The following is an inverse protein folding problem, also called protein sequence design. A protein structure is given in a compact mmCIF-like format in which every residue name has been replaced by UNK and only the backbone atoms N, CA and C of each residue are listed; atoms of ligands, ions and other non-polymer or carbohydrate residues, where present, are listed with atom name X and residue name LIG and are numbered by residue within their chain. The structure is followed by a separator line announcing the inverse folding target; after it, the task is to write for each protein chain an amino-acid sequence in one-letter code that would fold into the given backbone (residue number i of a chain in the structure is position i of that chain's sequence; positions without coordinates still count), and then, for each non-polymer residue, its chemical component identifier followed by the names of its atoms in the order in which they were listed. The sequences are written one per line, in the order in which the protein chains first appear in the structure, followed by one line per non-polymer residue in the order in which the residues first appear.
data_IF_125374161961
#
_entry.id   IF_125374161961
#
_cell.length_a   1.000
_cell.length_b   1.000
_cell.length_c   1.000
_cell.angle_alpha   90.00
_cell.angle_beta   90.00
_cell.angle_gamma   90.00
#
_symmetry.space_group_name_H-M   'P 1'
#
loop_
_entity.id
_entity.type
_entity.pdbx_description
1 polymer ?
2 water ?
#
# COMPACT_ATOMS: atom_id res chain seq x y z
N UNK A 10 11.81 6.82 26.83
CA UNK A 10 11.68 5.37 27.08
C UNK A 10 10.64 5.12 28.17
N UNK A 11 9.71 4.22 27.91
CA UNK A 11 8.81 3.79 28.96
C UNK A 11 9.49 2.53 29.47
N UNK A 12 9.19 2.18 30.71
CA UNK A 12 9.75 0.95 31.29
C UNK A 12 9.03 -0.26 30.72
N UNK A 13 9.78 -1.30 30.39
CA UNK A 13 9.17 -2.52 29.88
C UNK A 13 9.14 -3.58 30.95
N UNK A 14 7.97 -4.17 31.17
CA UNK A 14 7.85 -5.26 32.14
C UNK A 14 7.30 -6.48 31.43
N UNK A 15 7.32 -7.61 32.13
CA UNK A 15 6.84 -8.85 31.55
C UNK A 15 5.84 -9.51 32.47
N UNK A 16 4.79 -10.10 31.89
CA UNK A 16 3.80 -10.84 32.69
C UNK A 16 4.32 -12.21 33.12
N UNK A 17 4.12 -12.56 34.38
CA UNK A 17 4.58 -13.86 34.91
C UNK A 17 3.44 -14.84 35.07
N UNK A 18 2.26 -14.42 34.64
CA UNK A 18 1.08 -15.26 34.74
C UNK A 18 -0.03 -14.68 33.91
N UNK A 19 -1.04 -15.51 33.65
CA UNK A 19 -2.21 -15.07 32.88
C UNK A 19 -3.08 -14.17 33.73
N UNK A 20 -3.55 -13.06 33.16
CA UNK A 20 -4.53 -12.24 33.86
C UNK A 20 -5.77 -12.06 32.97
N UNK A 21 -6.95 -12.38 33.50
CA UNK A 21 -8.20 -12.18 32.76
C UNK A 21 -8.90 -10.91 33.23
N UNK A 22 -9.35 -10.11 32.27
CA UNK A 22 -10.11 -8.90 32.56
C UNK A 22 -11.35 -9.24 33.37
N UNK A 23 -11.62 -8.45 34.40
CA UNK A 23 -12.82 -8.60 35.20
C UNK A 23 -13.75 -7.45 34.84
N UNK A 24 -13.16 -6.38 34.33
CA UNK A 24 -13.92 -5.21 33.93
C UNK A 24 -13.47 -4.76 32.55
N UNK A 25 -14.34 -4.03 31.86
CA UNK A 25 -14.02 -3.54 30.53
C UNK A 25 -12.89 -2.52 30.59
N UNK A 26 -12.50 -2.16 31.80
CA UNK A 26 -11.44 -1.18 32.04
C UNK A 26 -10.09 -1.83 32.22
N UNK A 27 -9.94 -3.02 31.67
CA UNK A 27 -8.70 -3.75 31.86
C UNK A 27 -8.15 -4.34 30.58
N UNK A 28 -6.96 -4.92 30.70
CA UNK A 28 -6.36 -5.53 29.55
C UNK A 28 -6.04 -6.93 30.01
N UNK A 29 -6.26 -7.90 29.14
CA UNK A 29 -5.94 -9.27 29.48
C UNK A 29 -4.46 -9.49 29.27
N UNK A 30 -3.89 -10.40 30.07
CA UNK A 30 -2.49 -10.76 29.96
C UNK A 30 -2.35 -12.26 29.84
N UNK A 31 -1.36 -12.67 29.06
CA UNK A 31 -0.95 -14.06 28.98
C UNK A 31 0.49 -14.12 29.48
N UNK A 32 0.82 -15.18 30.22
CA UNK A 32 2.19 -15.34 30.68
C UNK A 32 3.16 -15.05 29.53
N UNK A 33 4.22 -14.30 29.82
CA UNK A 33 5.23 -13.97 28.82
C UNK A 33 4.97 -12.69 28.06
N UNK A 34 3.77 -12.12 28.15
CA UNK A 34 3.45 -10.88 27.41
C UNK A 34 4.42 -9.76 27.76
N UNK A 35 4.71 -8.88 26.81
CA UNK A 35 5.61 -7.80 27.12
C UNK A 35 4.82 -6.50 27.10
N UNK A 36 4.92 -5.72 28.18
CA UNK A 36 4.18 -4.45 28.27
C UNK A 36 5.05 -3.24 28.61
N UNK A 37 4.60 -2.06 28.20
CA UNK A 37 5.27 -0.81 28.56
C UNK A 37 4.42 -0.18 29.62
N UNK A 38 5.04 0.28 30.70
CA UNK A 38 4.27 0.84 31.79
C UNK A 38 4.09 2.33 31.57
N UNK A 39 2.84 2.75 31.47
CA UNK A 39 2.51 4.15 31.25
C UNK A 39 2.34 4.86 32.59
N UNK A 40 1.68 4.18 33.53
CA UNK A 40 1.52 4.76 34.86
C UNK A 40 1.53 3.76 36.02
N UNK A 41 2.56 3.82 36.87
CA UNK A 41 2.56 3.01 38.07
C UNK A 41 1.69 3.75 39.09
N UNK A 42 1.04 3.00 39.96
CA UNK A 42 0.21 3.56 41.03
C UNK A 42 0.40 2.77 42.30
N UNK A 43 0.36 3.44 43.45
CA UNK A 43 0.48 2.71 44.72
C UNK A 43 -0.79 1.90 45.02
N UNK A 44 -1.81 2.01 44.16
CA UNK A 44 -3.01 1.22 44.26
C UNK A 44 -2.71 -0.21 43.85
N UNK A 45 -1.59 -0.42 43.18
CA UNK A 45 -1.27 -1.76 42.66
C UNK A 45 -1.84 -2.05 41.28
N UNK A 46 -2.65 -1.13 40.77
CA UNK A 46 -3.18 -1.26 39.42
C UNK A 46 -2.38 -0.28 38.56
N UNK A 47 -1.74 -0.79 37.51
CA UNK A 47 -0.88 0.04 36.66
C UNK A 47 -1.44 0.12 35.24
N UNK A 48 -1.39 1.30 34.64
CA UNK A 48 -1.87 1.48 33.26
C UNK A 48 -0.74 1.13 32.32
N UNK A 49 -0.95 0.13 31.48
CA UNK A 49 0.12 -0.36 30.64
C UNK A 49 -0.39 -0.57 29.22
N UNK A 50 0.57 -0.79 28.33
CA UNK A 50 0.24 -1.06 26.94
C UNK A 50 1.14 -2.13 26.35
N UNK A 51 0.58 -2.89 25.42
CA UNK A 51 1.35 -3.94 24.75
C UNK A 51 2.24 -3.23 23.75
N UNK A 52 3.35 -3.88 23.44
CA UNK A 52 4.28 -3.36 22.46
C UNK A 52 3.53 -3.21 21.17
N UNK A 53 3.68 -2.05 20.56
CA UNK A 53 3.06 -1.78 19.26
C UNK A 53 3.49 -2.81 18.21
N UNK A 54 2.52 -3.28 17.41
CA UNK A 54 2.79 -4.18 16.30
C UNK A 54 2.84 -3.31 15.04
N UNK A 55 3.99 -3.26 14.38
CA UNK A 55 4.15 -2.43 13.18
C UNK A 55 4.75 -3.19 12.02
N UNK A 56 4.58 -2.63 10.82
CA UNK A 56 5.20 -3.22 9.65
C UNK A 56 4.68 -2.66 8.34
N UNK A 57 5.41 -2.98 7.28
CA UNK A 57 5.03 -2.58 5.95
C UNK A 57 3.94 -3.52 5.43
N UNK A 58 2.84 -2.96 4.92
CA UNK A 58 1.75 -3.76 4.38
C UNK A 58 1.25 -3.19 3.05
N UNK A 59 0.56 -4.00 2.25
CA UNK A 59 0.09 -3.53 0.94
C UNK A 59 -1.08 -2.58 1.08
N UNK A 60 -0.95 -1.36 0.58
CA UNK A 60 -2.03 -0.39 0.62
C UNK A 60 -3.30 -0.95 0.01
N UNK A 61 -3.12 -1.82 -0.99
CA UNK A 61 -4.26 -2.37 -1.74
C UNK A 61 -5.21 -3.15 -0.86
N UNK A 62 -4.70 -3.69 0.24
CA UNK A 62 -5.49 -4.51 1.14
C UNK A 62 -6.18 -3.68 2.23
N UNK A 63 -6.00 -2.36 2.18
CA UNK A 63 -6.64 -1.46 3.12
C UNK A 63 -7.74 -0.62 2.51
N UNK A 64 -8.66 -0.18 3.35
CA UNK A 64 -9.67 0.79 2.96
C UNK A 64 -9.81 1.81 4.10
N UNK A 65 -10.21 3.03 3.76
CA UNK A 65 -10.41 4.05 4.80
C UNK A 65 -11.70 3.75 5.54
N UNK A 66 -11.86 4.32 6.74
CA UNK A 66 -13.08 4.09 7.52
C UNK A 66 -14.29 4.92 7.17
N UNK A 67 -14.13 6.15 6.66
CA UNK A 67 -15.30 7.02 6.40
C UNK A 67 -15.87 6.93 5.00
N UNK A 68 -15.15 6.24 4.11
CA UNK A 68 -15.59 6.10 2.72
C UNK A 68 -14.59 5.17 2.03
N UNK A 69 -15.00 4.51 0.96
CA UNK A 69 -14.08 3.61 0.27
C UNK A 69 -13.02 4.34 -0.54
N UNK A 70 -13.15 5.65 -0.71
CA UNK A 70 -12.22 6.41 -1.55
C UNK A 70 -10.98 6.99 -0.89
N UNK A 71 -9.81 6.67 -1.44
CA UNK A 71 -8.55 7.26 -1.00
C UNK A 71 -8.59 8.79 -1.15
N UNK A 72 -8.03 9.51 -0.18
CA UNK A 72 -8.09 10.98 -0.20
C UNK A 72 -6.77 11.57 -0.70
N UNK A 73 -5.69 10.79 -0.74
CA UNK A 73 -4.40 11.37 -1.08
C UNK A 73 -3.69 10.93 -2.36
N UNK A 74 -4.42 10.27 -3.24
CA UNK A 74 -3.82 9.93 -4.54
C UNK A 74 -3.62 11.23 -5.29
N UNK A 75 -2.56 11.32 -6.09
CA UNK A 75 -2.39 12.54 -6.91
C UNK A 75 -3.37 12.46 -8.06
N UNK A 76 -3.71 13.59 -8.67
CA UNK A 76 -4.58 13.53 -9.82
C UNK A 76 -3.79 12.96 -11.00
N UNK A 77 -4.50 12.40 -11.97
CA UNK A 77 -3.85 11.93 -13.20
C UNK A 77 -3.23 13.10 -13.95
N UNK A 78 -2.20 12.79 -14.74
CA UNK A 78 -1.55 13.77 -15.57
C UNK A 78 -1.49 13.15 -16.94
N UNK A 79 -2.49 13.45 -17.78
CA UNK A 79 -2.58 12.85 -19.10
C UNK A 79 -1.45 13.21 -20.07
N UNK A 80 -0.77 14.31 -19.80
CA UNK A 80 0.40 14.69 -20.58
C UNK A 80 1.48 13.64 -20.42
N UNK A 81 1.52 13.03 -19.24
CA UNK A 81 2.47 11.98 -18.95
C UNK A 81 3.88 12.43 -18.60
N UNK A 82 4.61 11.53 -17.96
CA UNK A 82 6.04 11.72 -17.64
C UNK A 82 6.79 10.54 -18.24
N UNK A 83 7.94 10.77 -18.88
CA UNK A 83 8.70 9.64 -19.42
C UNK A 83 9.42 8.83 -18.34
N UNK A 84 9.17 7.53 -18.36
CA UNK A 84 9.79 6.60 -17.43
C UNK A 84 10.26 5.39 -18.23
N UNK A 85 11.11 4.58 -17.62
CA UNK A 85 11.56 3.35 -18.24
C UNK A 85 11.44 2.20 -17.27
N UNK A 86 11.24 1.01 -17.80
CA UNK A 86 11.19 -0.18 -16.96
C UNK A 86 12.61 -0.50 -16.54
N UNK A 87 12.83 -0.58 -15.23
CA UNK A 87 14.13 -0.97 -14.67
C UNK A 87 14.13 -2.42 -14.17
N UNK A 88 12.98 -3.08 -14.26
CA UNK A 88 12.82 -4.51 -13.99
C UNK A 88 11.67 -4.96 -14.89
N UNK A 89 11.83 -6.12 -15.50
CA UNK A 89 10.84 -6.69 -16.41
C UNK A 89 9.67 -7.21 -15.62
N UNK A 90 8.48 -7.14 -16.21
CA UNK A 90 7.30 -7.60 -15.53
C UNK A 90 6.34 -8.19 -16.55
N UNK A 91 5.84 -9.38 -16.23
CA UNK A 91 4.89 -10.12 -17.05
C UNK A 91 3.44 -9.88 -16.61
N UNK A 92 2.56 -9.49 -17.54
CA UNK A 92 1.17 -9.25 -17.20
C UNK A 92 0.44 -10.54 -16.81
N UNK A 93 -0.25 -10.49 -15.68
CA UNK A 93 -1.07 -11.63 -15.27
C UNK A 93 -2.58 -11.33 -15.41
N UNK A 94 -2.96 -10.05 -15.42
CA UNK A 94 -4.35 -9.65 -15.62
C UNK A 94 -4.38 -8.76 -16.83
N UNK A 95 -5.56 -8.71 -17.46
CA UNK A 95 -5.78 -7.96 -18.69
C UNK A 95 -5.64 -6.44 -18.62
N UNK A 96 -5.61 -5.88 -17.42
CA UNK A 96 -5.44 -4.43 -17.30
C UNK A 96 -4.00 -4.08 -16.93
N UNK A 97 -3.10 -5.06 -16.99
CA UNK A 97 -1.65 -4.78 -16.72
C UNK A 97 -0.84 -4.72 -18.01
N UNK A 98 0.32 -4.09 -17.95
CA UNK A 98 1.15 -3.94 -19.14
C UNK A 98 2.45 -4.71 -18.95
N UNK A 99 2.78 -5.59 -19.90
CA UNK A 99 4.04 -6.32 -19.86
C UNK A 99 5.16 -5.47 -20.39
N UNK A 100 6.30 -5.44 -19.70
CA UNK A 100 7.43 -4.66 -20.21
C UNK A 100 8.73 -5.41 -19.98
N UNK A 101 9.64 -5.24 -20.93
CA UNK A 101 11.00 -5.70 -20.75
C UNK A 101 11.78 -4.51 -20.17
N UNK A 102 12.82 -4.84 -19.42
CA UNK A 102 13.73 -3.82 -18.94
C UNK A 102 14.27 -3.04 -20.14
N UNK A 103 14.12 -1.72 -20.09
CA UNK A 103 14.58 -0.88 -21.18
C UNK A 103 13.44 -0.21 -21.92
N UNK A 104 12.27 -0.83 -21.92
CA UNK A 104 11.13 -0.20 -22.61
C UNK A 104 10.69 1.11 -21.97
N UNK A 105 10.41 2.11 -22.81
CA UNK A 105 9.97 3.42 -22.35
C UNK A 105 8.45 3.52 -22.35
N UNK A 106 7.93 4.18 -21.33
CA UNK A 106 6.49 4.36 -21.19
C UNK A 106 6.25 5.76 -20.67
N UNK A 107 4.98 6.16 -20.64
CA UNK A 107 4.61 7.42 -20.06
C UNK A 107 3.72 7.15 -18.86
N UNK A 108 4.12 7.64 -17.69
CA UNK A 108 3.28 7.46 -16.49
C UNK A 108 2.15 8.51 -16.45
N UNK A 109 0.91 8.11 -16.21
CA UNK A 109 -0.17 9.09 -16.24
C UNK A 109 -0.96 9.13 -14.94
N UNK A 110 -0.79 8.14 -14.07
CA UNK A 110 -1.44 8.22 -12.75
C UNK A 110 -0.65 7.50 -11.67
N UNK A 111 -0.03 8.27 -10.77
CA UNK A 111 0.81 7.70 -9.71
C UNK A 111 0.03 7.28 -8.44
N UNK A 112 -0.94 6.40 -8.58
CA UNK A 112 -1.76 5.93 -7.45
C UNK A 112 -0.95 5.40 -6.27
N UNK A 113 -1.46 5.59 -5.05
CA UNK A 113 -0.74 5.20 -3.83
C UNK A 113 -0.74 3.70 -3.52
N UNK A 114 -1.39 2.89 -4.35
CA UNK A 114 -1.35 1.47 -4.15
C UNK A 114 -0.21 0.83 -4.92
N UNK A 115 0.69 1.63 -5.50
CA UNK A 115 1.85 1.01 -6.13
C UNK A 115 1.74 0.53 -7.57
N UNK A 116 0.51 0.51 -8.08
CA UNK A 116 0.26 0.08 -9.44
C UNK A 116 -0.17 1.31 -10.23
N UNK A 117 0.80 1.89 -10.92
CA UNK A 117 0.56 3.12 -11.65
C UNK A 117 -0.07 2.89 -13.02
N UNK A 118 -0.82 3.88 -13.50
CA UNK A 118 -1.36 3.76 -14.87
C UNK A 118 -0.33 4.36 -15.79
N UNK A 119 0.05 3.62 -16.83
CA UNK A 119 1.03 4.07 -17.83
C UNK A 119 0.38 3.95 -19.21
N UNK A 120 0.96 4.69 -20.16
CA UNK A 120 0.54 4.71 -21.55
C UNK A 120 1.72 4.14 -22.33
N UNK A 121 1.43 3.20 -23.21
CA UNK A 121 2.44 2.65 -24.07
C UNK A 121 1.75 2.46 -25.39
N UNK A 122 2.29 3.12 -26.41
CA UNK A 122 1.61 3.15 -27.68
C UNK A 122 0.38 4.01 -27.42
N UNK A 123 -0.79 3.44 -27.62
CA UNK A 123 -1.97 4.25 -27.43
C UNK A 123 -2.95 3.62 -26.48
N UNK A 124 -2.44 2.72 -25.66
CA UNK A 124 -3.31 2.07 -24.69
C UNK A 124 -2.70 2.26 -23.31
N UNK A 125 -3.54 2.10 -22.30
CA UNK A 125 -3.15 2.28 -20.90
C UNK A 125 -3.31 1.01 -20.11
N UNK A 126 -2.56 0.89 -19.01
CA UNK A 126 -2.73 -0.28 -18.17
C UNK A 126 -1.87 -0.02 -16.94
N UNK A 127 -1.95 -0.93 -15.97
CA UNK A 127 -1.17 -0.80 -14.75
C UNK A 127 0.21 -1.43 -14.81
N UNK A 128 1.12 -0.91 -14.00
CA UNK A 128 2.49 -1.43 -13.92
C UNK A 128 3.05 -1.05 -12.56
N UNK A 129 3.85 -1.91 -11.91
CA UNK A 129 4.41 -1.55 -10.59
C UNK A 129 5.32 -0.34 -10.62
N UNK A 130 5.02 0.63 -9.77
CA UNK A 130 5.78 1.87 -9.72
C UNK A 130 7.20 1.57 -9.30
N UNK A 131 7.38 0.52 -8.49
CA UNK A 131 8.71 0.11 -8.03
C UNK A 131 9.61 -0.34 -9.17
N UNK A 132 9.04 -0.73 -10.30
CA UNK A 132 9.85 -1.21 -11.41
C UNK A 132 10.05 -0.17 -12.51
N UNK A 133 9.76 1.08 -12.18
CA UNK A 133 9.94 2.20 -13.10
C UNK A 133 10.89 3.25 -12.53
N UNK A 134 11.58 3.94 -13.43
CA UNK A 134 12.43 5.07 -13.06
C UNK A 134 12.26 6.15 -14.12
N UNK A 135 12.29 7.41 -13.70
CA UNK A 135 12.24 8.50 -14.66
C UNK A 135 13.34 8.32 -15.69
N UNK A 136 13.02 8.68 -16.93
CA UNK A 136 13.93 8.50 -18.03
C UNK A 136 15.22 9.27 -17.79
N UNK A 137 16.34 8.68 -18.19
CA UNK A 137 17.63 9.35 -18.12
C UNK A 137 18.31 9.43 -16.77
N UNK A 138 17.85 8.62 -15.82
CA UNK A 138 18.47 8.61 -14.52
C UNK A 138 19.33 7.36 -14.35
N UNK A 139 19.89 7.18 -13.15
CA UNK A 139 20.80 6.07 -12.89
C UNK A 139 20.02 4.81 -12.49
N UNK A 140 19.94 3.87 -13.42
CA UNK A 140 19.15 2.65 -13.26
C UNK A 140 19.55 1.84 -12.02
N UNK A 141 20.86 1.73 -11.80
CA UNK A 141 21.34 1.00 -10.63
C UNK A 141 20.75 1.57 -9.32
N UNK A 142 20.58 2.89 -9.26
CA UNK A 142 20.02 3.49 -8.06
C UNK A 142 18.56 3.07 -7.92
N UNK A 143 17.81 3.03 -9.02
CA UNK A 143 16.45 2.60 -8.87
C UNK A 143 16.35 1.16 -8.38
N UNK A 144 17.22 0.31 -8.90
CA UNK A 144 17.17 -1.09 -8.57
C UNK A 144 17.51 -1.33 -7.11
N UNK A 145 18.40 -0.53 -6.57
CA UNK A 145 18.79 -0.79 -5.18
C UNK A 145 17.73 -0.30 -4.21
N UNK A 146 16.87 0.59 -4.68
CA UNK A 146 15.75 1.11 -3.89
C UNK A 146 14.62 0.10 -3.79
N UNK A 147 14.72 -0.98 -4.56
CA UNK A 147 13.76 -2.09 -4.51
C UNK A 147 14.14 -3.03 -3.38
N UNK A 148 13.37 -3.07 -2.29
CA UNK A 148 13.71 -3.97 -1.18
C UNK A 148 12.71 -5.07 -0.85
N UNK A 149 11.69 -5.19 -1.69
CA UNK A 149 10.72 -6.28 -1.61
C UNK A 149 10.00 -6.29 -2.95
N UNK A 150 9.22 -7.33 -3.22
CA UNK A 150 8.49 -7.41 -4.47
C UNK A 150 7.38 -6.39 -4.57
N UNK A 151 6.82 -6.25 -5.77
CA UNK A 151 5.66 -5.40 -6.01
C UNK A 151 4.53 -5.84 -5.11
N UNK A 152 3.76 -4.89 -4.61
CA UNK A 152 2.62 -5.22 -3.74
C UNK A 152 1.55 -5.98 -4.50
N UNK A 153 0.85 -6.89 -3.83
CA UNK A 153 -0.27 -7.58 -4.46
C UNK A 153 -1.34 -6.53 -4.76
N UNK A 154 -2.13 -6.80 -5.79
CA UNK A 154 -3.15 -5.86 -6.24
C UNK A 154 -4.43 -6.19 -5.54
N UNK A 155 -5.35 -5.25 -5.50
CA UNK A 155 -6.60 -5.54 -4.84
C UNK A 155 -7.38 -6.58 -5.66
N UNK A 156 -7.14 -6.54 -6.97
CA UNK A 156 -7.75 -7.45 -7.93
C UNK A 156 -7.33 -8.91 -7.71
N UNK A 157 -6.25 -9.12 -6.96
CA UNK A 157 -5.74 -10.46 -6.66
C UNK A 157 -6.47 -11.12 -5.48
N UNK A 158 -7.39 -10.39 -4.85
CA UNK A 158 -8.18 -10.94 -3.76
C UNK A 158 -9.43 -11.64 -4.32
N UNK A 159 -9.65 -12.89 -3.94
CA UNK A 159 -10.77 -13.65 -4.54
C UNK A 159 -12.13 -13.06 -4.13
N UNK A 160 -12.27 -12.79 -2.83
CA UNK A 160 -13.43 -12.14 -2.22
C UNK A 160 -13.03 -11.22 -1.04
N UNK A 161 -12.98 -9.92 -1.33
CA UNK A 161 -12.63 -8.88 -0.35
C UNK A 161 -13.87 -8.62 0.51
N UNK A 162 -13.65 -8.17 1.75
CA UNK A 162 -14.72 -7.88 2.71
C UNK A 162 -14.59 -6.43 3.22
N UNK A 163 -15.56 -5.61 2.83
CA UNK A 163 -15.54 -4.17 3.09
C UNK A 163 -16.61 -3.73 4.08
N UNK A 164 -16.36 -2.60 4.75
CA UNK A 164 -17.40 -2.06 5.63
C UNK A 164 -18.30 -1.07 4.88
N UNK A 165 -17.98 -0.79 3.62
CA UNK A 165 -18.74 0.15 2.80
C UNK A 165 -19.54 -0.55 1.70
N UNK A 166 -20.80 -0.18 1.54
CA UNK A 166 -21.61 -0.76 0.48
C UNK A 166 -21.26 -0.10 -0.84
N UNK A 167 -20.80 1.14 -0.80
CA UNK A 167 -20.40 1.82 -2.04
C UNK A 167 -19.05 1.28 -2.52
N UNK A 168 -18.87 1.14 -3.83
CA UNK A 168 -17.57 0.68 -4.34
C UNK A 168 -16.60 1.87 -4.46
N UNK A 169 -15.29 1.66 -4.31
CA UNK A 169 -14.40 2.80 -4.53
C UNK A 169 -14.34 3.21 -5.99
N UNK A 170 -14.11 4.50 -6.18
CA UNK A 170 -14.09 5.07 -7.50
C UNK A 170 -12.72 4.88 -8.12
N UNK A 171 -12.73 4.30 -9.30
CA UNK A 171 -11.51 4.10 -10.09
C UNK A 171 -11.92 3.93 -11.55
N UNK A 172 -11.47 4.84 -12.43
CA UNK A 172 -11.74 4.71 -13.86
C UNK A 172 -11.29 3.34 -14.43
N UNK A 173 -12.05 2.81 -15.40
CA UNK A 173 -11.66 1.57 -16.08
C UNK A 173 -10.51 1.91 -17.00
N UNK A 174 -9.80 0.88 -17.47
CA UNK A 174 -8.74 1.15 -18.41
C UNK A 174 -9.25 1.81 -19.69
N UNK A 175 -10.47 1.47 -20.09
CA UNK A 175 -11.03 2.11 -21.25
C UNK A 175 -11.24 3.62 -21.04
N UNK A 176 -11.72 4.01 -19.85
CA UNK A 176 -11.90 5.42 -19.53
C UNK A 176 -10.54 6.14 -19.49
N UNK A 177 -9.55 5.50 -18.86
CA UNK A 177 -8.19 6.08 -18.82
C UNK A 177 -7.72 6.28 -20.26
N UNK A 178 -7.94 5.26 -21.10
CA UNK A 178 -7.52 5.35 -22.49
C UNK A 178 -8.19 6.50 -23.24
N UNK A 179 -9.51 6.62 -23.12
CA UNK A 179 -10.21 7.73 -23.76
C UNK A 179 -9.71 9.11 -23.35
N UNK A 180 -9.27 9.23 -22.10
CA UNK A 180 -8.74 10.49 -21.64
C UNK A 180 -7.34 10.67 -22.18
N UNK A 181 -6.59 9.57 -22.13
CA UNK A 181 -5.20 9.52 -22.54
C UNK A 181 -5.00 9.87 -24.01
N UNK A 182 -5.85 9.33 -24.88
CA UNK A 182 -5.69 9.61 -26.29
C UNK A 182 -6.02 11.07 -26.60
N UNK A 183 -6.79 11.71 -25.73
CA UNK A 183 -7.24 13.08 -25.98
C UNK A 183 -6.44 14.20 -25.34
N UNK A 184 -5.91 13.95 -24.14
CA UNK A 184 -5.30 15.03 -23.37
C UNK A 184 -3.76 15.03 -23.18
N UNK A 185 -3.07 15.16 -24.31
CA UNK A 185 -1.62 15.14 -24.37
C UNK A 185 -1.03 16.54 -24.46
#
# INVERSE_FOLDING_TARGET
GPLGSPEFIILQTYRAIADYEKTSGSEMALSTGDVVEVVEKSESGWWFCQMKAKRGWIPASFLEPLDSPDETEDPEPNYAGEPYVAIKAYTAVEGDEVSLLEGEAVEVIHKLLDGWWVIRKDDVTGYFPSMYLQKSGQDVSQAQRQIKRGAPPRRSSIRNAHSIHQRSRKRLSQDAYRRNSVRFLQQRRRQAR
#
